data_IF_406546682053
#
_entry.id   IF_406546682053
#
_cell.length_a   1.000
_cell.length_b   1.000
_cell.length_c   1.000
_cell.angle_alpha   90.00
_cell.angle_beta   90.00
_cell.angle_gamma   90.00
#
_symmetry.space_group_name_H-M   'P 1'
#
loop_
_entity.id
_entity.type
_entity.pdbx_description
1 polymer ?
#
# COMPACT_ATOMS: atom_id res chain seq x y z
N UNK A 1 20.59 25.94 -13.43
CA UNK A 1 21.81 25.50 -14.52
C UNK A 1 21.95 23.97 -14.00
N UNK A 2 21.47 23.20 -14.38
CA UNK A 2 22.10 21.84 -14.58
C UNK A 2 22.91 21.12 -12.97
N UNK A 3 22.41 19.68 -12.58
CA UNK A 3 22.09 18.73 -12.78
C UNK A 3 21.85 17.78 -11.92
N UNK A 4 21.44 16.59 -11.48
CA UNK A 4 21.51 15.15 -10.79
C UNK A 4 22.00 15.36 -9.73
N UNK A 5 21.15 14.57 -8.50
CA UNK A 5 21.14 12.89 -8.94
C UNK A 5 19.73 12.64 -8.56
N UNK A 6 18.39 12.34 -9.28
CA UNK A 6 17.55 11.61 -9.35
C UNK A 6 17.79 10.30 -10.24
N UNK A 7 18.95 9.55 -9.59
CA UNK A 7 18.86 8.46 -10.08
C UNK A 7 18.80 6.98 -8.87
N UNK A 8 18.16 7.04 -7.84
CA UNK A 8 17.90 5.83 -7.88
C UNK A 8 16.55 4.99 -8.35
N UNK A 9 17.15 4.74 -9.10
CA UNK A 9 16.22 4.04 -10.52
C UNK A 9 15.74 2.60 -10.30
N UNK A 10 14.22 2.66 -10.16
CA UNK A 10 13.20 1.99 -11.00
C UNK A 10 13.22 0.52 -10.91
N UNK A 11 14.49 -0.11 -10.68
CA UNK A 11 14.89 -1.80 -10.46
C UNK A 11 15.07 -2.30 -9.33
N UNK A 12 15.02 -1.77 -7.79
CA UNK A 12 14.60 -2.29 -6.71
C UNK A 12 13.38 -2.80 -6.43
N UNK A 13 12.34 -2.43 -7.00
CA UNK A 13 10.74 -2.54 -6.28
C UNK A 13 10.40 -3.25 -7.42
N UNK A 14 11.16 -3.57 -8.75
CA UNK A 14 10.51 -4.90 -9.86
C UNK A 14 11.48 -5.61 -9.19
N UNK A 15 12.86 -5.45 -8.90
CA UNK A 15 13.60 -6.59 -8.81
C UNK A 15 13.06 -7.42 -7.41
N UNK A 16 12.13 -6.91 -6.31
CA UNK A 16 12.06 -7.57 -5.03
C UNK A 16 10.86 -8.61 -5.48
N UNK A 17 9.90 -8.46 -6.62
CA UNK A 17 9.44 -9.60 -6.80
C UNK A 17 9.91 -10.89 -7.29
N UNK A 18 11.22 -10.49 -8.28
CA UNK A 18 11.90 -11.65 -8.72
C UNK A 18 13.09 -12.26 -8.02
N UNK A 19 13.42 -12.07 -6.68
CA UNK A 19 14.64 -12.18 -5.81
C UNK A 19 14.09 -13.34 -4.90
N UNK A 20 14.35 -14.51 -4.70
CA UNK A 20 14.10 -15.79 -4.09
C UNK A 20 13.44 -15.44 -2.52
N UNK A 21 12.01 -16.70 -2.95
CA UNK A 21 11.42 -17.10 -1.16
C UNK A 21 11.58 -16.24 -0.20
N UNK A 22 13.15 -16.21 0.23
CA UNK A 22 13.62 -15.90 1.31
C UNK A 22 14.54 -14.83 1.97
N UNK A 23 13.87 -13.43 0.96
CA UNK A 23 14.59 -12.29 1.34
C UNK A 23 13.25 -10.86 1.65
N UNK A 24 11.40 -11.99 1.30
CA UNK A 24 10.43 -10.92 1.80
C UNK A 24 10.39 -10.78 3.03
N UNK A 25 10.86 -11.42 3.46
CA UNK A 25 10.67 -11.27 4.97
C UNK A 25 10.99 -10.03 6.12
N UNK A 26 11.94 -9.22 5.31
CA UNK A 26 12.28 -8.43 6.14
C UNK A 26 12.03 -6.91 5.19
N UNK A 27 11.10 -6.79 4.12
CA UNK A 27 11.19 -5.40 3.33
C UNK A 27 9.97 -4.72 3.74
N UNK A 28 8.76 -5.44 4.15
CA UNK A 28 7.33 -4.77 5.21
C UNK A 28 7.43 -4.54 6.53
N UNK A 29 8.72 -5.22 7.28
CA UNK A 29 9.28 -4.88 8.60
C UNK A 29 9.66 -3.47 9.09
N UNK A 30 10.69 -3.25 7.69
CA UNK A 30 11.67 -2.28 7.85
C UNK A 30 10.50 -0.95 7.26
N UNK A 31 9.34 -1.17 6.34
CA UNK A 31 8.47 -0.18 5.74
C UNK A 31 7.55 -0.27 7.00
N UNK A 32 6.72 -0.83 7.83
CA UNK A 32 5.96 -0.49 9.02
C UNK A 32 6.41 -0.24 10.08
N UNK A 33 7.18 0.22 10.54
CA UNK A 33 8.13 0.45 11.93
C UNK A 33 6.68 1.13 12.94
N UNK A 34 5.57 2.06 12.27
CA UNK A 34 4.82 2.21 13.45
C UNK A 34 3.81 1.13 14.46
N UNK A 35 3.32 1.75 15.21
CA UNK A 35 2.48 1.10 16.32
C UNK A 35 1.06 1.43 15.58
N UNK A 36 0.59 2.23 15.15
CA UNK A 36 -0.76 2.26 14.47
C UNK A 36 -0.47 1.68 12.55
N UNK A 37 -2.07 1.07 12.90
CA UNK A 37 -2.48 0.41 11.45
C UNK A 37 -2.32 1.73 10.55
N UNK A 38 -1.57 1.50 9.16
CA UNK A 38 -1.07 2.43 8.24
C UNK A 38 -1.88 1.70 6.27
N UNK A 39 -2.17 2.24 5.68
CA UNK A 39 -2.06 2.00 4.27
C UNK A 39 -0.60 2.18 3.74
N UNK A 40 0.02 1.67 2.95
CA UNK A 40 0.85 1.83 1.84
C UNK A 40 0.39 1.94 0.77
N UNK A 41 0.53 2.67 -0.33
CA UNK A 41 -0.57 2.65 -1.67
C UNK A 41 0.69 2.88 -2.67
N UNK A 42 0.95 2.45 -3.77
CA UNK A 42 1.85 2.33 -4.68
C UNK A 42 1.24 2.51 -5.87
N UNK A 43 1.69 3.38 -6.60
CA UNK A 43 1.15 4.02 -7.95
C UNK A 43 1.79 3.51 -9.03
N UNK A 44 1.29 2.90 -10.11
CA UNK A 44 1.50 2.27 -11.68
C UNK A 44 2.59 2.79 -11.81
N UNK A 45 3.27 3.87 -11.74
CA UNK A 45 4.49 4.64 -11.94
C UNK A 45 5.68 4.70 -10.84
N UNK A 46 5.32 3.98 -10.01
CA UNK A 46 6.09 3.58 -8.79
C UNK A 46 5.57 5.21 -7.59
N UNK A 47 5.06 5.91 -7.63
CA UNK A 47 4.79 6.72 -6.93
C UNK A 47 4.54 6.02 -5.51
N UNK A 48 5.18 6.56 -4.48
CA UNK A 48 4.49 5.93 -2.72
C UNK A 48 3.93 6.96 -2.32
N UNK A 49 2.45 6.24 -1.57
CA UNK A 49 1.48 7.24 -0.91
C UNK A 49 1.64 6.42 0.44
N UNK A 50 1.24 7.21 1.42
CA UNK A 50 0.94 6.94 3.22
C UNK A 50 -0.20 7.22 3.63
N UNK A 51 -0.97 6.49 3.82
CA UNK A 51 -2.41 6.88 4.86
C UNK A 51 -2.75 5.94 5.68
N UNK A 52 -3.05 6.89 6.76
CA UNK A 52 -3.59 6.63 7.89
C UNK A 52 -4.81 7.40 8.25
N UNK A 53 -5.93 6.44 9.23
CA UNK A 53 -7.11 7.44 9.63
C UNK A 53 -6.49 7.96 10.80
N UNK A 54 -7.47 9.37 11.55
CA UNK A 54 -7.18 9.74 12.81
C UNK A 54 -7.51 8.55 14.14
N UNK A 55 -8.03 7.61 13.64
CA UNK A 55 -8.18 6.69 14.27
C UNK A 55 -7.25 5.65 14.85
N UNK A 56 -6.01 5.47 15.36
CA UNK A 56 -4.88 5.06 15.18
C UNK A 56 -5.32 3.41 15.88
N UNK A 57 -6.20 3.14 15.39
CA UNK A 57 -6.27 1.10 15.81
C UNK A 57 -7.12 0.99 14.84
N UNK A 58 -7.91 1.49 13.81
CA UNK A 58 -8.66 1.03 12.90
C UNK A 58 -8.37 2.29 11.43
N UNK A 59 -7.76 1.68 10.30
CA UNK A 59 -8.06 2.45 9.21
C UNK A 59 -9.27 2.16 8.28
N UNK A 60 -10.04 2.98 8.65
CA UNK A 60 -11.14 3.21 8.02
C UNK A 60 -11.01 4.23 6.34
N UNK A 61 -11.02 3.41 5.09
CA UNK A 61 -11.03 3.98 3.70
C UNK A 61 -11.54 4.19 3.34
N UNK A 62 -11.73 5.12 3.59
CA UNK A 62 -12.26 6.43 2.69
C UNK A 62 -11.76 6.61 1.03
N UNK A 63 -12.79 6.08 0.17
CA UNK A 63 -12.10 6.30 -1.61
C UNK A 63 -11.97 8.19 -1.57
N UNK A 64 -13.51 8.70 -1.21
CA UNK A 64 -13.31 10.38 -1.34
C UNK A 64 -12.02 10.96 -0.60
N UNK A 65 -11.63 10.52 0.10
CA UNK A 65 -10.42 10.90 1.02
C UNK A 65 -9.23 10.40 0.39
N UNK A 66 -9.19 9.20 0.15
CA UNK A 66 -7.69 8.77 -0.86
C UNK A 66 -7.70 9.49 -1.69
N UNK A 67 -8.95 9.85 -3.11
CA UNK A 67 -8.84 10.68 -4.21
C UNK A 67 -8.07 11.85 -3.72
N UNK A 68 -8.63 12.44 -2.41
CA UNK A 68 -8.32 13.55 -2.07
C UNK A 68 -6.49 13.78 -1.98
N UNK A 69 -6.14 12.57 -1.00
CA UNK A 69 -4.72 12.45 -0.65
C UNK A 69 -3.61 12.05 -1.64
N UNK A 70 -4.22 11.39 -3.22
CA UNK A 70 -3.43 11.37 -4.35
C UNK A 70 -3.09 12.69 -4.89
N UNK A 71 -3.49 13.50 -4.97
CA UNK A 71 -3.41 14.80 -5.35
C UNK A 71 -1.94 15.30 -5.03
N UNK A 72 -1.03 15.22 -5.59
CA UNK A 72 0.19 16.30 -5.50
C UNK A 72 0.38 17.52 -6.11
N UNK A 73 1.02 18.15 -5.86
CA UNK A 73 1.42 19.66 -7.25
C UNK A 73 1.48 19.45 -8.46
N UNK A 74 2.15 18.03 -8.57
CA UNK A 74 2.92 17.55 -9.48
C UNK A 74 1.71 17.21 -10.77
N UNK A 75 1.51 16.51 -9.92
CA UNK A 75 0.42 15.41 -10.56
C UNK A 75 -1.02 15.00 -10.33
N UNK A 76 -2.10 15.15 -10.14
CA UNK A 76 -3.95 14.14 -10.09
C UNK A 76 -4.07 12.33 -10.28
N UNK A 77 -3.81 11.71 -8.99
CA UNK A 77 -3.67 10.65 -9.46
C UNK A 77 -5.00 9.83 -9.18
N UNK A 78 -5.68 9.34 -9.90
CA UNK A 78 -6.53 8.52 -9.45
C UNK A 78 -6.44 7.00 -8.85
N UNK A 79 -7.57 6.14 -7.92
CA UNK A 79 -7.67 5.20 -7.69
C UNK A 79 -7.44 4.08 -8.43
N UNK A 80 -7.24 4.25 -9.87
CA UNK A 80 -7.69 3.53 -11.27
C UNK A 80 -5.96 3.49 -11.26
N UNK A 81 -5.39 4.64 -10.73
CA UNK A 81 -3.82 4.56 -10.88
C UNK A 81 -2.54 3.63 -10.17
N UNK A 82 -3.48 3.00 -8.89
CA UNK A 82 -3.12 2.53 -7.97
C UNK A 82 -3.07 0.99 -8.39
N UNK A 83 -1.14 0.21 -8.11
CA UNK A 83 -0.82 -0.60 -8.69
C UNK A 83 -0.84 -1.59 -7.24
N UNK A 84 -0.72 -1.37 -6.03
CA UNK A 84 -0.64 -2.21 -4.86
C UNK A 84 -1.21 -1.20 -3.93
N UNK A 85 -1.61 -2.02 -2.87
CA UNK A 85 -2.03 -1.83 -1.22
C UNK A 85 -1.78 -2.25 -0.15
N UNK A 86 -1.33 -1.93 0.53
CA UNK A 86 -0.40 -2.65 1.65
C UNK A 86 -0.87 -2.31 2.86
N UNK A 87 -1.88 -2.41 3.41
CA UNK A 87 -2.60 -2.62 4.83
C UNK A 87 -2.13 -3.65 5.90
N UNK A 88 -1.03 -3.01 7.31
CA UNK A 88 -0.43 -3.12 8.02
C UNK A 88 -1.81 -3.75 9.09
N UNK A 89 -1.38 -4.80 9.59
CA UNK A 89 -2.10 -5.30 10.60
C UNK A 89 -1.30 -5.79 12.28
N UNK A 90 -1.27 -5.48 13.09
CA UNK A 90 -0.61 -5.45 14.25
C UNK A 90 -0.81 -7.49 14.50
N UNK A 91 -2.25 -7.61 15.12
CA UNK A 91 -2.16 -9.02 15.82
C UNK A 91 -3.28 -9.50 14.49
N UNK A 92 -4.45 -9.23 13.76
CA UNK A 92 -4.83 -9.71 12.77
C UNK A 92 -3.78 -10.07 11.77
N UNK A 93 -4.42 -11.91 11.40
CA UNK A 93 -3.22 -12.77 10.55
C UNK A 93 -4.19 -12.69 8.96
N UNK A 94 -5.21 -12.60 9.08
CA UNK A 94 -6.16 -12.44 7.80
C UNK A 94 -6.58 -11.66 7.58
N UNK A 95 -6.85 -11.27 6.38
CA UNK A 95 -8.19 -10.14 5.72
C UNK A 95 -9.52 -10.60 6.59
N UNK A 96 -9.73 -9.03 7.21
CA UNK A 96 -11.13 -8.81 7.32
C UNK A 96 -12.13 -8.68 6.72
N UNK A 97 -13.28 -8.78 7.38
CA UNK A 97 -14.82 -8.38 6.29
C UNK A 97 -14.64 -6.92 6.46
N UNK A 98 -14.30 -6.18 6.38
CA UNK A 98 -13.66 -4.86 6.40
C UNK A 98 -12.46 -4.42 5.37
N UNK A 99 -11.50 -5.12 5.41
CA UNK A 99 -10.85 -5.37 4.15
C UNK A 99 -11.37 -5.41 3.11
N UNK A 100 -12.29 -6.61 3.01
CA UNK A 100 -12.85 -6.94 2.10
C UNK A 100 -13.97 -6.20 1.35
N UNK A 101 -14.55 -5.44 2.56
CA UNK A 101 -16.15 -4.30 2.30
C UNK A 101 -15.17 -3.32 1.68
N UNK A 102 -13.98 -2.64 1.79
CA UNK A 102 -12.97 -1.61 0.98
C UNK A 102 -12.54 -2.56 -0.05
N UNK A 103 -12.33 -3.16 -0.32
CA UNK A 103 -11.91 -3.69 -1.49
C UNK A 103 -12.65 -3.85 -2.70
N UNK A 104 -14.09 -3.99 -2.55
CA UNK A 104 -15.47 -3.54 -3.17
C UNK A 104 -15.48 -2.36 -3.61
N UNK A 105 -15.65 -1.43 -2.30
CA UNK A 105 -15.32 -0.28 -2.56
C UNK A 105 -14.51 0.30 -3.71
N UNK A 106 -13.24 0.31 -3.05
CA UNK A 106 -12.10 0.44 -4.14
C UNK A 106 -12.19 0.03 -5.86
N UNK A 107 -12.68 -1.08 -6.16
CA UNK A 107 -13.61 -1.61 -7.65
C UNK A 107 -14.09 -1.37 -7.90
N UNK A 108 -15.47 -0.58 -7.41
CA UNK A 108 -16.47 0.06 -7.82
C UNK A 108 -15.67 1.40 -8.34
N UNK A 109 -14.55 2.05 -7.71
CA UNK A 109 -14.09 3.22 -8.17
C UNK A 109 -12.33 2.97 -8.90
N UNK A 110 -12.92 1.82 -9.86
CA UNK A 110 -11.94 1.26 -10.98
C UNK A 110 -10.42 1.09 -10.30
N UNK A 111 -9.80 0.58 -8.74
CA UNK A 111 -9.21 0.05 -8.60
C UNK A 111 -8.91 -1.31 -8.92
N UNK A 112 -7.76 -1.73 -9.53
CA UNK A 112 -7.59 -3.24 -10.27
C UNK A 112 -6.06 -3.41 -9.85
N UNK A 113 -5.69 -2.97 -8.83
CA UNK A 113 -4.35 -3.30 -8.30
C UNK A 113 -4.38 -4.33 -7.82
N UNK A 114 -3.22 -4.74 -6.45
CA UNK A 114 -3.17 -5.51 -5.46
C UNK A 114 -3.74 -5.03 -3.96
N UNK A 115 -4.80 -5.23 -3.22
CA UNK A 115 -4.77 -5.44 -2.11
C UNK A 115 -4.11 -6.09 -0.84
N UNK A 116 -3.00 -6.25 -0.54
CA UNK A 116 -2.73 -6.83 0.19
C UNK A 116 -2.75 -6.76 1.74
N UNK A 117 -2.55 -7.21 2.79
CA UNK A 117 -2.76 -7.39 4.03
C UNK A 117 -1.11 -7.95 4.49
N UNK A 118 -0.70 -7.08 5.23
CA UNK A 118 0.54 -7.33 6.13
C UNK A 118 0.35 -7.71 7.82
N UNK A 119 0.63 -9.21 8.21
CA UNK A 119 0.42 -9.02 9.81
C UNK A 119 2.04 -9.10 10.05
N UNK A 120 1.86 -7.73 11.26
CA UNK A 120 3.02 -7.79 12.03
C UNK A 120 3.30 -8.72 12.78
N UNK A 121 2.91 -8.96 13.24
CA UNK A 121 3.11 -10.52 14.52
C UNK A 121 3.52 -11.47 13.61
N UNK A 122 2.68 -11.92 13.10
CA UNK A 122 3.40 -13.14 12.07
C UNK A 122 4.44 -12.72 10.89
N UNK A 123 4.64 -11.81 10.77
CA UNK A 123 5.20 -11.39 9.63
C UNK A 123 5.30 -11.95 8.16
N UNK A 124 3.10 -12.18 7.62
CA UNK A 124 2.78 -12.60 6.71
C UNK A 124 2.40 -11.94 6.01
N UNK A 125 2.06 -11.93 4.36
CA UNK A 125 1.18 -11.19 3.75
C UNK A 125 0.19 -11.65 3.27
N UNK A 126 -0.68 -11.22 3.29
CA UNK A 126 -2.02 -12.25 2.62
C UNK A 126 -2.72 -11.14 1.53
N UNK A 127 -3.20 -11.32 0.37
CA UNK A 127 -3.68 -10.97 -0.71
C UNK A 127 -5.35 -11.14 -0.50
N UNK A 128 -5.84 -10.20 -0.05
CA UNK A 128 -7.62 -9.49 -0.27
C UNK A 128 -8.33 -10.32 -1.63
N UNK A 129 -8.81 -10.91 -1.33
CA UNK A 129 -9.61 -11.22 -2.83
C UNK A 129 -11.09 -11.31 -2.01
N UNK A 130 -11.73 -11.07 -3.75
CA UNK A 130 -13.15 -11.08 -3.63
C UNK A 130 -14.19 -12.27 -3.85
#
# INVERSE_FOLDING_TARGET
MVLMRKFVTWISLILIFSVSMWGKINFFSKLFTEPIEVLYIIMKDGAPFRYTSFDENRIWLNVEEMERGLRTPDKKYSISDIAIIIHNHFIEDEASDDDRRQLKDLKKHGFKGLFLIYCKRTNKTYHVQD
#
